data_IF_852176328220
#
_entry.id   IF_852176328220
#
_cell.length_a   1.000
_cell.length_b   1.000
_cell.length_c   1.000
_cell.angle_alpha   90.00
_cell.angle_beta   90.00
_cell.angle_gamma   90.00
#
_symmetry.space_group_name_H-M   'P 1'
#
loop_
_entity.id
_entity.type
_entity.pdbx_description
1 polymer ?
#
# COMPACT_ATOMS: atom_id res chain seq x y z
N UNK A 1 -8.00 3.40 85.20
CA UNK A 1 -7.40 1.95 84.48
C UNK A 1 -7.75 2.30 83.36
N UNK A 2 -6.70 2.74 82.40
CA UNK A 2 -6.94 2.69 80.73
C UNK A 2 -6.29 2.21 80.08
N UNK A 3 -7.17 1.02 79.36
CA UNK A 3 -6.62 -0.11 78.68
C UNK A 3 -5.79 0.83 77.31
N UNK A 4 -5.01 0.83 76.65
CA UNK A 4 -4.07 1.41 75.62
C UNK A 4 -4.02 -0.04 74.60
N UNK A 5 -4.90 0.21 73.17
CA UNK A 5 -4.91 -0.56 72.46
C UNK A 5 -3.94 -0.29 71.12
N UNK A 6 -3.00 -1.23 71.28
CA UNK A 6 -2.07 -0.84 69.99
C UNK A 6 -2.66 -1.51 69.40
N UNK A 7 -2.88 -0.39 68.02
CA UNK A 7 -3.14 -0.99 66.61
C UNK A 7 -1.69 -1.29 65.59
N UNK A 8 -1.48 -2.65 65.65
CA UNK A 8 -0.88 -2.81 64.43
C UNK A 8 -1.01 -2.51 63.09
N UNK A 9 -0.36 -1.74 62.76
CA UNK A 9 -0.59 -1.38 60.88
C UNK A 9 0.35 -2.10 60.14
N UNK A 10 -0.18 -3.02 59.52
CA UNK A 10 0.65 -3.77 58.13
C UNK A 10 0.39 -3.22 56.92
N UNK A 11 2.00 -2.86 56.82
CA UNK A 11 1.90 -2.13 55.56
C UNK A 11 2.41 -3.01 54.36
N UNK A 12 1.05 -3.25 53.33
CA UNK A 12 1.36 -4.45 52.47
C UNK A 12 1.99 -3.76 51.41
N UNK A 13 3.64 -4.33 51.27
CA UNK A 13 4.47 -4.08 50.00
C UNK A 13 3.73 -4.48 48.66
N UNK A 14 3.09 -3.72 47.71
CA UNK A 14 2.81 -4.25 46.34
C UNK A 14 4.25 -4.11 45.76
N UNK A 15 4.70 -5.55 45.27
CA UNK A 15 5.08 -5.55 44.58
C UNK A 15 5.18 -6.04 42.73
N UNK A 16 5.29 -4.68 42.46
CA UNK A 16 4.67 -4.04 40.79
C UNK A 16 5.45 -5.48 39.74
N UNK A 17 5.57 -6.22 39.37
CA UNK A 17 6.38 -7.36 38.63
C UNK A 17 5.88 -6.37 37.23
N UNK A 18 7.13 -5.83 37.19
CA UNK A 18 7.22 -5.02 35.33
C UNK A 18 7.51 -6.57 34.42
N UNK A 19 6.48 -6.97 33.91
CA UNK A 19 6.80 -7.53 32.73
C UNK A 19 7.07 -7.47 31.58
N UNK A 20 8.72 -7.45 31.21
CA UNK A 20 9.34 -7.00 29.95
C UNK A 20 8.40 -7.53 29.03
N UNK A 21 7.61 -7.28 28.43
CA UNK A 21 7.05 -7.89 26.89
C UNK A 21 8.55 -7.97 25.92
N UNK A 22 8.75 -8.91 25.25
CA UNK A 22 9.78 -9.21 24.42
C UNK A 22 9.13 -8.25 22.88
N UNK A 23 10.04 -7.22 22.76
CA UNK A 23 10.27 -6.67 21.36
C UNK A 23 9.99 -7.37 20.41
N UNK A 24 8.86 -7.70 19.96
CA UNK A 24 9.26 -8.45 18.87
C UNK A 24 9.62 -7.58 17.52
N UNK A 25 10.45 -7.68 16.81
CA UNK A 25 10.99 -6.57 15.96
C UNK A 25 10.36 -7.49 14.60
N UNK A 26 9.42 -7.23 14.41
CA UNK A 26 8.72 -7.41 13.27
C UNK A 26 10.07 -7.15 12.04
N UNK A 27 10.51 -7.87 11.53
CA UNK A 27 11.49 -8.14 9.97
C UNK A 27 10.31 -8.31 8.61
N UNK A 28 9.79 -7.05 7.91
CA UNK A 28 9.28 -7.07 6.95
C UNK A 28 10.26 -8.06 5.75
N UNK A 29 10.00 -9.31 5.93
CA UNK A 29 10.00 -9.54 4.59
C UNK A 29 9.42 -9.22 3.26
N UNK A 30 10.02 -8.06 2.57
CA UNK A 30 9.07 -7.81 0.78
C UNK A 30 9.18 -9.26 0.46
N UNK A 31 7.88 -9.37 -0.05
CA UNK A 31 7.53 -10.37 -1.15
C UNK A 31 8.03 -9.45 -2.73
N UNK A 32 8.66 -10.07 -3.66
CA UNK A 32 9.14 -9.78 -4.63
C UNK A 32 8.00 -9.24 -4.97
N UNK A 33 7.59 -7.99 -5.54
CA UNK A 33 6.94 -6.61 -6.16
C UNK A 33 6.80 -7.01 -7.48
N UNK A 34 5.82 -7.38 -8.29
CA UNK A 34 6.53 -7.60 -9.52
C UNK A 34 5.80 -6.42 -9.88
N UNK A 35 5.89 -5.21 -9.50
CA UNK A 35 6.03 -4.18 -10.23
C UNK A 35 6.24 -3.73 -11.45
N UNK A 36 6.36 -3.76 -12.35
CA UNK A 36 7.04 -3.14 -13.55
C UNK A 36 6.58 -1.96 -13.97
N UNK A 37 7.17 -0.98 -13.72
CA UNK A 37 6.41 0.77 -14.14
C UNK A 37 5.37 0.61 -15.06
N UNK A 38 4.95 1.44 -14.74
CA UNK A 38 3.80 1.46 -15.92
C UNK A 38 4.26 2.04 -17.63
N UNK A 39 4.08 1.15 -18.40
CA UNK A 39 4.86 1.75 -19.80
C UNK A 39 3.78 2.97 -19.84
N UNK A 40 4.71 4.13 -20.47
CA UNK A 40 4.46 5.30 -21.09
C UNK A 40 2.96 5.42 -21.92
N UNK A 41 1.92 5.58 -21.66
CA UNK A 41 1.07 6.06 -21.74
C UNK A 41 0.65 6.20 -23.42
N UNK A 42 0.95 4.91 -23.92
CA UNK A 42 0.39 5.27 -25.95
C UNK A 42 -1.50 4.95 -25.94
N UNK A 43 -2.19 5.63 -25.83
CA UNK A 43 -3.43 5.87 -25.99
C UNK A 43 -3.34 4.72 -27.47
N UNK A 44 -4.11 3.49 -27.49
CA UNK A 44 -4.01 2.52 -28.09
C UNK A 44 -5.40 2.72 -29.09
N UNK A 45 -5.18 3.45 -30.32
CA UNK A 45 -5.84 3.77 -31.51
C UNK A 45 -5.76 3.03 -32.30
N UNK A 46 -7.06 2.23 -32.51
CA UNK A 46 -7.34 1.18 -33.32
C UNK A 46 -6.86 1.79 -34.44
N UNK A 47 -5.55 0.72 -35.57
CA UNK A 47 -5.29 0.69 -36.75
C UNK A 47 -6.43 0.77 -37.58
N UNK A 48 -5.94 1.98 -38.71
CA UNK A 48 -6.48 1.72 -40.32
C UNK A 48 -4.99 2.28 -40.91
N UNK A 49 -4.64 1.26 -41.40
CA UNK A 49 -3.62 1.06 -42.57
C UNK A 49 -3.24 2.63 -43.34
N UNK A 50 -2.42 2.84 -43.00
CA UNK A 50 -2.06 4.51 -43.87
C UNK A 50 -0.14 4.40 -43.74
N UNK A 51 0.33 4.42 -45.20
CA UNK A 51 1.79 4.60 -45.25
C UNK A 51 2.16 5.68 -45.07
N UNK A 52 2.55 6.38 -43.39
CA UNK A 52 2.84 7.40 -43.06
C UNK A 52 4.47 7.90 -42.89
N UNK A 53 5.09 8.99 -43.28
CA UNK A 53 6.46 9.38 -42.78
C UNK A 53 6.98 9.30 -41.18
N UNK A 54 7.79 8.12 -40.72
CA UNK A 54 7.92 8.37 -39.40
C UNK A 54 8.52 9.79 -39.07
N UNK A 55 7.69 10.78 -38.34
CA UNK A 55 8.37 11.83 -37.80
C UNK A 55 8.53 11.09 -36.54
N UNK A 56 9.27 11.39 -36.12
CA UNK A 56 10.44 10.97 -33.88
C UNK A 56 9.61 11.94 -33.35
N UNK A 57 8.33 11.72 -32.66
CA UNK A 57 7.98 12.41 -31.58
C UNK A 57 9.16 12.57 -30.86
N UNK A 58 9.64 13.15 -30.52
CA UNK A 58 10.91 13.51 -29.02
C UNK A 58 9.72 13.95 -28.06
N UNK A 59 9.71 13.13 -26.97
CA UNK A 59 9.19 13.68 -25.96
C UNK A 59 9.25 15.48 -25.33
N UNK A 60 8.07 16.07 -24.89
CA UNK A 60 8.10 16.69 -24.22
C UNK A 60 9.11 17.03 -23.61
N UNK A 61 9.59 17.94 -22.81
CA UNK A 61 10.57 18.37 -21.76
C UNK A 61 9.81 17.93 -20.21
N UNK A 62 8.68 18.38 -20.69
CA UNK A 62 7.64 17.73 -19.43
C UNK A 62 7.28 16.41 -19.31
N UNK A 63 7.07 15.60 -20.41
CA UNK A 63 6.75 14.17 -20.44
C UNK A 63 8.22 13.62 -19.93
N UNK A 64 9.13 13.66 -19.90
CA UNK A 64 10.52 13.68 -19.52
C UNK A 64 11.03 13.80 -18.07
N UNK A 65 10.49 14.77 -17.81
CA UNK A 65 10.60 15.54 -16.10
C UNK A 65 9.39 14.76 -15.37
N UNK A 66 8.50 14.57 -15.72
CA UNK A 66 7.67 13.33 -15.01
C UNK A 66 7.73 12.03 -14.91
N UNK A 67 8.58 11.50 -15.84
CA UNK A 67 8.71 9.50 -15.97
C UNK A 67 9.72 9.41 -15.26
N UNK A 68 11.35 10.83 -15.15
CA UNK A 68 11.87 10.79 -14.67
C UNK A 68 11.93 11.00 -12.88
N UNK A 69 10.72 11.84 -12.61
CA UNK A 69 10.45 11.95 -11.23
C UNK A 69 9.62 10.51 -10.59
N UNK A 70 8.74 10.11 -11.32
CA UNK A 70 7.79 8.49 -11.51
C UNK A 70 9.06 7.79 -11.12
N UNK A 71 9.63 7.51 -11.69
CA UNK A 71 10.91 6.39 -12.02
C UNK A 71 11.79 6.78 -10.14
N UNK A 72 12.45 7.43 -9.79
CA UNK A 72 13.05 8.01 -8.76
C UNK A 72 11.74 7.93 -7.42
N UNK A 73 10.69 8.13 -7.06
CA UNK A 73 9.93 8.14 -6.76
C UNK A 73 9.67 6.20 -6.00
N UNK A 74 9.40 5.62 -7.55
CA UNK A 74 9.42 4.45 -7.55
C UNK A 74 10.62 3.68 -6.80
N UNK A 75 11.79 4.18 -7.23
CA UNK A 75 13.04 3.33 -6.63
C UNK A 75 13.12 3.58 -5.27
N UNK A 76 12.70 5.22 -4.86
CA UNK A 76 12.50 5.14 -3.44
C UNK A 76 11.95 4.02 -2.56
N UNK A 77 10.78 3.76 -3.00
CA UNK A 77 9.75 2.36 -2.71
C UNK A 77 10.32 1.21 -2.91
N UNK A 78 10.50 0.51 -3.89
CA UNK A 78 11.04 -0.49 -3.88
C UNK A 78 12.42 -0.95 -4.16
N UNK A 79 12.98 -0.22 -3.73
CA UNK A 79 14.92 -0.26 -3.56
C UNK A 79 15.29 -0.09 -2.45
N UNK A 80 14.62 1.29 -2.02
CA UNK A 80 15.46 1.97 -0.47
C UNK A 80 14.03 2.12 0.52
N UNK A 81 13.15 1.51 0.25
CA UNK A 81 12.12 1.33 1.16
C UNK A 81 11.68 2.78 2.04
N UNK A 82 12.05 3.77 1.65
CA UNK A 82 12.36 5.02 1.78
C UNK A 82 10.70 5.75 1.20
N UNK A 83 9.40 5.53 2.40
CA UNK A 83 8.41 5.73 1.85
C UNK A 83 7.84 6.99 2.13
N UNK A 84 8.75 7.20 2.95
CA UNK A 84 8.03 9.08 3.09
C UNK A 84 9.01 10.00 2.17
N UNK A 85 10.05 9.77 1.62
CA UNK A 85 10.82 10.56 0.45
C UNK A 85 9.66 10.47 -0.66
N UNK A 86 9.45 9.04 -0.99
CA UNK A 86 8.19 8.79 -1.93
C UNK A 86 7.10 9.37 -2.38
N UNK A 87 6.58 9.22 -1.02
CA UNK A 87 5.11 10.52 -0.72
C UNK A 87 5.69 11.50 -1.34
N UNK A 88 6.69 12.45 -0.90
CA UNK A 88 7.22 13.60 -1.40
C UNK A 88 7.17 14.20 -2.96
N UNK A 89 8.10 13.05 -3.33
CA UNK A 89 8.42 12.95 -4.70
C UNK A 89 7.18 12.87 -5.65
N UNK A 90 6.48 11.70 -5.61
CA UNK A 90 5.08 11.30 -5.75
C UNK A 90 4.18 12.50 -5.81
N UNK A 91 3.83 13.43 -4.65
CA UNK A 91 3.58 14.59 -4.61
C UNK A 91 3.54 15.89 -5.23
N UNK A 92 5.03 15.86 -5.72
CA UNK A 92 5.96 16.91 -6.31
C UNK A 92 5.74 17.00 -8.03
N UNK A 93 4.83 15.58 -8.48
CA UNK A 93 4.67 15.49 -9.51
C UNK A 93 3.81 16.39 -10.16
N UNK A 94 2.81 16.69 -9.22
CA UNK A 94 1.30 17.65 -9.55
C UNK A 94 0.39 16.67 -10.38
N UNK A 95 0.40 15.12 -10.15
CA UNK A 95 -0.63 14.66 -10.80
C UNK A 95 -1.59 13.29 -10.05
N UNK A 96 -1.54 13.79 -8.56
CA UNK A 96 -2.69 12.89 -8.20
C UNK A 96 -3.74 12.66 -8.04
N UNK A 97 -4.02 12.96 -9.54
CA UNK A 97 -5.54 12.78 -9.87
C UNK A 97 -5.22 11.29 -11.07
N UNK A 98 -4.09 10.86 -11.28
CA UNK A 98 -3.56 9.91 -12.13
C UNK A 98 -3.80 8.37 -10.83
N UNK A 99 -4.24 7.66 -11.16
CA UNK A 99 -4.59 6.47 -10.26
C UNK A 99 -2.84 5.40 -10.00
N UNK A 100 -2.22 5.53 -10.89
CA UNK A 100 -0.89 5.05 -10.24
C UNK A 100 -0.20 5.50 -9.31
N UNK A 101 -0.21 7.05 -9.43
CA UNK A 101 0.26 7.59 -8.83
C UNK A 101 0.03 7.68 -7.06
N UNK A 102 -1.64 7.89 -6.83
CA UNK A 102 -2.53 7.95 -6.02
C UNK A 102 -2.06 6.56 -4.74
N UNK A 103 -2.21 5.33 -5.91
CA UNK A 103 -2.05 4.16 -5.45
C UNK A 103 -0.71 4.21 -4.75
N UNK A 104 0.71 4.29 -5.51
CA UNK A 104 1.90 4.45 -4.81
C UNK A 104 2.05 5.44 -3.26
N UNK A 105 1.25 6.41 -3.37
CA UNK A 105 1.05 6.97 -1.99
C UNK A 105 -0.05 6.41 -1.10
N UNK A 106 -0.75 5.81 -1.37
CA UNK A 106 -1.45 5.14 -0.53
C UNK A 106 -0.46 4.08 0.05
N UNK A 107 -0.01 3.15 -1.09
CA UNK A 107 1.04 2.39 -0.39
C UNK A 107 1.99 2.43 0.25
N UNK A 108 2.60 3.57 -0.06
CA UNK A 108 3.97 4.41 0.72
C UNK A 108 2.87 4.54 2.69
N UNK A 109 1.71 5.30 1.98
CA UNK A 109 1.41 5.51 3.85
C UNK A 109 0.73 3.97 4.37
N UNK A 110 0.55 3.19 3.91
CA UNK A 110 0.30 1.84 4.23
C UNK A 110 1.38 0.94 4.78
N UNK A 111 2.61 1.12 4.64
CA UNK A 111 4.13 0.38 4.83
C UNK A 111 4.53 1.86 6.01
N UNK A 112 4.15 2.87 6.07
CA UNK A 112 4.62 3.77 7.38
C UNK A 112 3.43 3.68 8.77
N UNK A 113 2.47 2.76 8.43
CA UNK A 113 1.69 2.60 9.73
C UNK A 113 0.61 3.39 9.44
N UNK A 114 0.69 4.81 8.84
CA UNK A 114 -0.55 5.51 8.64
C UNK A 114 -2.02 5.23 7.63
N UNK A 115 -2.94 3.86 8.27
CA UNK A 115 -3.66 3.00 7.76
C UNK A 115 -4.89 4.12 7.30
N UNK A 116 -5.33 4.94 8.03
CA UNK A 116 -6.42 6.05 7.80
C UNK A 116 -5.92 7.23 6.41
N UNK A 117 -4.83 7.79 6.24
CA UNK A 117 -4.10 8.43 5.39
C UNK A 117 -4.30 7.75 3.88
N UNK A 118 -3.87 5.98 3.72
CA UNK A 118 -3.32 5.10 2.97
C UNK A 118 -5.25 5.17 2.70
N UNK A 119 -5.84 4.61 3.04
CA UNK A 119 -7.38 4.45 2.88
C UNK A 119 -7.38 5.43 1.68
N UNK A 120 -7.63 6.87 2.29
CA UNK A 120 -7.96 8.23 1.53
C UNK A 120 -7.36 7.94 0.19
N UNK A 121 -5.88 7.85 0.04
CA UNK A 121 -5.04 7.13 -1.53
C UNK A 121 -5.76 6.31 -2.40
N UNK A 122 -6.07 5.38 -1.45
CA UNK A 122 -6.55 4.22 -2.44
C UNK A 122 -8.25 4.51 -2.71
N UNK A 123 -8.69 5.10 -2.18
CA UNK A 123 -10.06 5.25 -3.16
C UNK A 123 -9.83 6.70 -3.68
N UNK A 124 -8.93 7.32 -3.73
CA UNK A 124 -8.84 8.56 -4.06
C UNK A 124 -8.24 7.61 -5.60
N UNK A 125 -7.38 7.10 -5.92
CA UNK A 125 -6.90 5.99 -7.00
C UNK A 125 -7.77 5.21 -7.78
N UNK A 126 -9.02 4.70 -6.95
CA UNK A 126 -9.78 4.10 -7.39
C UNK A 126 -11.09 4.71 -8.02
N UNK A 127 -11.06 6.52 -7.58
CA UNK A 127 -12.05 7.30 -8.30
C UNK A 127 -11.44 8.14 -9.13
N UNK A 128 -10.24 8.01 -9.26
CA UNK A 128 -9.23 8.14 -10.31
C UNK A 128 -9.39 7.41 -12.31
N UNK A 129 -9.17 6.26 -11.61
CA UNK A 129 -9.30 4.97 -12.86
C UNK A 129 -10.24 4.04 -12.12
N UNK A 130 -11.01 3.27 -11.62
CA UNK A 130 -11.44 2.26 -11.50
C UNK A 130 -11.15 0.99 -12.26
N UNK A 131 -10.74 1.13 -13.59
CA UNK A 131 -10.24 -0.24 -13.96
C UNK A 131 -8.83 -0.37 -13.91
N UNK A 132 -7.99 0.32 -13.01
CA UNK A 132 -7.04 0.05 -12.64
C UNK A 132 -6.69 -0.92 -11.63
N UNK A 133 -6.21 -1.80 -12.04
CA UNK A 133 -6.44 -3.33 -11.27
C UNK A 133 -5.23 -3.23 -10.00
N UNK A 134 -4.34 -2.85 -10.00
CA UNK A 134 -3.29 -2.63 -8.88
C UNK A 134 -3.89 -2.09 -7.72
N UNK A 135 -4.67 -1.23 -7.45
CA UNK A 135 -5.18 -0.33 -6.68
C UNK A 135 -6.49 -1.23 -5.97
N UNK A 136 -6.87 -2.33 -7.01
CA UNK A 136 -8.09 -3.23 -6.52
C UNK A 136 -6.70 -4.15 -5.09
N UNK A 137 -5.85 -4.53 -6.30
CA UNK A 137 -5.17 -5.51 -5.18
C UNK A 137 -4.37 -5.06 -3.98
N UNK A 138 -3.95 -3.78 -4.15
CA UNK A 138 -3.06 -2.75 -2.74
C UNK A 138 -4.37 -2.51 -1.90
N UNK A 139 -5.51 -1.92 -2.28
CA UNK A 139 -6.74 -1.65 -1.50
C UNK A 139 -7.24 -3.00 -0.80
N UNK A 140 -7.15 -4.38 -1.48
CA UNK A 140 -7.95 -5.52 -1.08
C UNK A 140 -6.83 -5.88 0.04
N UNK A 141 -5.04 -5.68 -0.58
CA UNK A 141 -4.32 -6.33 0.63
C UNK A 141 -4.41 -5.72 2.13
N UNK A 142 -4.68 -4.12 2.08
CA UNK A 142 -5.09 -3.69 2.85
C UNK A 142 -6.25 -3.80 3.81
N UNK A 143 -7.45 -4.13 3.14
CA UNK A 143 -8.58 -4.18 3.37
C UNK A 143 -8.38 -5.49 4.94
N UNK A 144 -7.73 -7.15 4.22
CA UNK A 144 -7.20 -8.33 4.60
C UNK A 144 -6.44 -7.69 5.82
N UNK A 145 -4.93 -6.58 5.97
CA UNK A 145 -4.54 -6.42 7.47
C UNK A 145 -5.30 -5.67 8.41
N UNK A 146 -6.72 -4.84 7.89
CA UNK A 146 -7.76 -4.24 8.65
C UNK A 146 -8.63 -5.31 9.41
N UNK A 147 -8.17 -6.85 8.75
CA UNK A 147 -9.40 -7.29 9.05
C UNK A 147 -10.79 -7.90 8.41
N UNK A 148 -11.06 -6.97 7.12
CA UNK A 148 -12.07 -6.51 6.64
C UNK A 148 -11.63 -7.87 5.61
N UNK A 149 -11.97 -8.70 5.70
CA UNK A 149 -12.33 -9.92 5.16
C UNK A 149 -13.25 -9.95 3.71
N UNK A 150 -14.21 -9.92 4.44
CA UNK A 150 -15.86 -9.56 3.25
C UNK A 150 -15.53 -8.45 2.03
N UNK A 151 -14.59 -6.92 2.51
CA UNK A 151 -14.46 -5.89 1.08
C UNK A 151 -12.84 -6.09 0.81
N UNK A 152 -12.07 -7.25 1.12
CA UNK A 152 -11.09 -7.44 0.48
C UNK A 152 -11.42 -8.96 -0.55
N UNK A 153 -12.85 -9.80 -0.08
CA UNK A 153 -13.20 -10.82 -1.30
C UNK A 153 -13.74 -9.69 -2.26
N UNK A 154 -14.44 -8.43 -2.18
CA UNK A 154 -15.20 -7.60 -2.94
C UNK A 154 -14.18 -7.70 -3.46
N UNK A 155 -13.20 -6.73 -3.28
CA UNK A 155 -12.10 -6.24 -4.22
C UNK A 155 -11.22 -7.08 -4.84
N UNK A 156 -11.58 -8.67 -4.86
CA UNK A 156 -11.06 -9.98 -5.26
C UNK A 156 -11.54 -10.25 -6.57
N UNK A 157 -13.23 -9.95 -5.96
CA UNK A 157 -14.24 -10.39 -7.69
C UNK A 157 -13.55 -8.81 -7.98
N UNK A 158 -13.43 -8.24 -8.11
CA UNK A 158 -13.57 -6.69 -8.96
C UNK A 158 -12.15 -7.39 -10.07
N UNK A 159 -10.90 -7.39 -9.22
CA UNK A 159 -9.75 -7.89 -9.82
C UNK A 159 -9.90 -8.63 -11.11
N UNK A 160 -11.08 -9.97 -10.16
CA UNK A 160 -11.31 -11.02 -11.59
C UNK A 160 -12.49 -10.33 -12.84
N UNK A 161 -13.13 -9.50 -12.57
CA UNK A 161 -13.66 -9.29 -13.95
C UNK A 161 -12.96 -8.34 -14.85
N UNK A 162 -12.28 -7.26 -14.23
CA UNK A 162 -11.11 -6.77 -14.61
C UNK A 162 -9.87 -7.02 -15.83
N UNK A 163 -9.41 -7.93 -14.85
CA UNK A 163 -8.20 -8.78 -15.44
C UNK A 163 -7.84 -10.39 -15.36
N UNK A 164 -9.53 -11.00 -14.87
CA UNK A 164 -9.33 -12.69 -14.77
C UNK A 164 -8.85 -13.40 -13.74
N UNK A 165 -9.08 -14.46 -13.19
CA UNK A 165 -8.15 -15.13 -12.29
C UNK A 165 -7.00 -15.63 -12.30
N UNK A 166 -6.25 -15.37 -13.70
CA UNK A 166 -4.99 -15.81 -14.07
C UNK A 166 -4.35 -14.51 -13.65
N UNK A 167 -4.47 -13.47 -13.25
CA UNK A 167 -3.70 -12.51 -13.42
C UNK A 167 -3.00 -12.42 -11.69
N UNK A 168 -1.79 -11.90 -11.82
CA UNK A 168 -0.71 -11.93 -10.58
C UNK A 168 -1.62 -10.99 -9.64
N UNK A 169 -2.04 -9.79 -9.55
CA UNK A 169 -2.92 -9.61 -9.03
C UNK A 169 -4.08 -10.13 -8.13
N UNK A 170 -5.13 -10.87 -8.97
CA UNK A 170 -6.02 -12.14 -8.22
C UNK A 170 -5.18 -13.04 -7.19
N UNK A 171 -3.83 -13.99 -8.10
CA UNK A 171 -3.44 -14.55 -6.95
C UNK A 171 -2.67 -13.80 -5.93
N UNK A 172 -2.15 -12.75 -5.98
CA UNK A 172 -1.57 -12.03 -4.95
C UNK A 172 -2.74 -11.93 -3.57
N UNK A 173 -3.81 -11.51 -4.18
CA UNK A 173 -5.10 -11.27 -2.94
C UNK A 173 -5.66 -12.24 -2.53
N UNK A 174 -5.88 -13.40 -3.43
CA UNK A 174 -6.46 -14.80 -2.69
C UNK A 174 -5.42 -15.28 -1.89
N UNK A 175 -4.11 -15.25 -2.44
CA UNK A 175 -3.51 -16.12 -1.36
C UNK A 175 -3.53 -15.22 -0.18
N UNK A 176 -3.46 -13.51 0.06
CA UNK A 176 -3.71 -13.45 1.22
C UNK A 176 -4.79 -14.20 1.97
N UNK A 177 -5.89 -14.09 1.42
CA UNK A 177 -7.16 -14.23 1.83
C UNK A 177 -7.01 -16.02 2.29
N UNK A 178 -6.77 -16.60 1.81
CA UNK A 178 -6.50 -17.61 2.19
C UNK A 178 -5.52 -17.77 3.94
N UNK A 179 -5.10 -16.95 3.92
CA UNK A 179 -4.07 -17.16 5.31
C UNK A 179 -5.45 -16.51 6.28
N UNK A 180 -5.15 -17.19 7.63
CA UNK A 180 -5.68 -17.18 8.85
C UNK A 180 -5.80 -15.68 9.37
N UNK A 181 -7.18 -15.12 9.88
CA UNK A 181 -7.16 -13.68 10.30
C UNK A 181 -5.77 -13.85 12.01
N UNK A 182 -5.30 -12.62 11.71
CA UNK A 182 -4.18 -12.66 12.49
C UNK A 182 -2.59 -13.14 12.52
N UNK A 183 -2.69 -13.78 11.55
CA UNK A 183 -1.42 -14.22 10.91
C UNK A 183 -0.66 -13.05 10.01
N UNK A 184 0.38 -12.21 10.74
CA UNK A 184 0.62 -10.96 10.16
C UNK A 184 1.26 -11.20 8.59
N UNK A 185 0.16 -10.63 7.72
CA UNK A 185 0.60 -10.60 6.68
C UNK A 185 1.94 -9.83 6.19
N UNK A 186 2.85 -10.39 5.81
CA UNK A 186 3.81 -9.79 5.13
C UNK A 186 3.88 -10.06 4.25
N UNK A 187 3.69 -8.44 3.11
CA UNK A 187 4.00 -8.73 1.66
C UNK A 187 5.24 -7.51 1.29
#
# INVERSE_FOLDING_TARGET
>A
MAKFAIRILTLATFVVALAAAPLVTRTYAAAPDNDTPPPSSTKSTKTTKAKKKTSEVRPSGEDTAFAQGYRAAYAAIYDRHDYASAIEQLKALGHDDIAAIANLIGYSYRKLGDYKVSQIWYERALKADPGYVKTWQYYGLWQVEQGNRDQAQYHLSRIAALAGTGSDEYRSLAAALEKPPGTGLVY
#
